data_IF_554237474703
#
_entry.id   IF_554237474703
#
_cell.length_a   1.000
_cell.length_b   1.000
_cell.length_c   1.000
_cell.angle_alpha   90.00
_cell.angle_beta   90.00
_cell.angle_gamma   90.00
#
_symmetry.space_group_name_H-M   'P 1'
#
loop_
_entity.id
_entity.type
_entity.pdbx_description
1 polymer ?
#
# COMPACT_ATOMS: atom_id res chain seq x y z
N UNK A 1 3.23 14.41 10.06
CA UNK A 1 2.99 12.63 10.22
C UNK A 1 3.92 11.74 9.65
N UNK A 2 5.59 11.76 9.87
CA UNK A 2 6.16 10.74 9.18
C UNK A 2 5.91 9.19 9.60
N UNK A 3 6.06 8.57 8.16
CA UNK A 3 5.79 6.80 8.62
C UNK A 3 7.09 6.18 8.48
N UNK A 4 7.32 5.19 9.26
CA UNK A 4 8.15 4.65 9.20
C UNK A 4 8.68 3.01 8.70
N UNK A 5 9.90 3.31 7.63
CA UNK A 5 10.32 1.84 6.54
C UNK A 5 10.82 1.85 7.32
N UNK A 6 11.16 0.09 7.29
CA UNK A 6 11.85 -1.06 7.67
C UNK A 6 12.37 -1.69 6.97
N UNK A 7 13.60 -1.90 7.21
CA UNK A 7 14.16 -3.05 7.11
C UNK A 7 14.09 -4.68 7.64
N UNK A 8 12.83 -5.64 7.05
CA UNK A 8 11.79 -6.83 6.76
C UNK A 8 12.62 -7.93 7.91
N UNK A 9 14.12 -7.68 7.31
CA UNK A 9 14.77 -8.98 8.05
C UNK A 9 15.11 -8.51 9.53
N UNK A 10 15.14 -7.48 9.88
CA UNK A 10 15.62 -6.71 11.16
C UNK A 10 14.73 -6.25 11.76
N UNK A 11 13.49 -5.53 11.62
CA UNK A 11 12.53 -5.04 12.43
C UNK A 11 11.74 -5.85 13.51
N UNK A 12 12.16 -5.48 14.45
CA UNK A 12 11.69 -6.47 15.57
C UNK A 12 9.76 -6.19 15.85
N UNK A 13 9.27 -7.20 16.53
CA UNK A 13 7.97 -7.25 17.12
C UNK A 13 7.52 -6.10 17.70
N UNK A 14 8.33 -5.23 18.47
CA UNK A 14 7.64 -4.35 19.27
C UNK A 14 7.85 -2.88 18.41
N UNK A 15 8.63 -2.56 17.36
CA UNK A 15 8.74 -1.77 16.50
C UNK A 15 7.70 -1.54 15.34
N UNK A 16 7.08 -3.09 15.04
CA UNK A 16 6.04 -2.84 14.30
C UNK A 16 4.97 -3.18 14.91
N UNK A 17 4.56 -3.11 16.15
CA UNK A 17 3.58 -2.82 16.68
C UNK A 17 3.38 -1.46 16.98
N UNK A 18 4.43 -0.82 17.15
CA UNK A 18 4.21 0.76 17.51
C UNK A 18 4.41 1.71 16.57
N UNK A 19 4.81 1.25 15.39
CA UNK A 19 4.33 1.66 13.84
C UNK A 19 2.89 1.48 13.54
N UNK A 20 2.34 0.52 13.79
CA UNK A 20 0.71 0.06 13.66
C UNK A 20 0.18 1.08 14.56
N UNK A 21 0.32 1.35 15.95
CA UNK A 21 0.06 2.21 16.48
C UNK A 21 -0.28 3.63 15.97
N UNK A 22 0.85 4.46 15.72
CA UNK A 22 1.34 5.94 15.16
C UNK A 22 0.51 5.71 13.89
N UNK A 23 0.49 4.59 12.78
CA UNK A 23 -0.26 4.71 11.67
C UNK A 23 -1.52 5.42 11.61
N UNK A 24 -1.96 6.05 11.13
CA UNK A 24 -3.47 6.50 10.84
C UNK A 24 -4.56 6.11 11.05
N UNK A 25 -5.35 5.82 12.23
CA UNK A 25 -6.81 5.05 11.77
C UNK A 25 -7.87 5.42 10.82
N UNK A 26 -8.22 4.89 10.25
CA UNK A 26 -9.45 4.83 9.36
C UNK A 26 -10.57 3.97 9.76
N UNK A 27 -11.70 5.10 10.19
CA UNK A 27 -12.85 4.43 10.71
C UNK A 27 -14.25 4.95 9.57
N UNK A 28 -14.22 5.79 8.44
CA UNK A 28 -15.24 5.32 7.62
C UNK A 28 -14.76 6.15 6.26
N UNK A 29 -13.60 7.18 6.10
CA UNK A 29 -13.30 7.46 5.08
C UNK A 29 -12.44 6.73 3.94
N UNK A 30 -12.78 5.53 3.37
CA UNK A 30 -12.20 4.81 2.17
C UNK A 30 -11.08 5.40 1.16
N UNK A 31 -11.61 6.69 0.72
CA UNK A 31 -11.00 7.94 -0.11
C UNK A 31 -9.44 7.94 0.24
N UNK A 32 -9.34 8.23 1.17
CA UNK A 32 -8.37 8.73 2.56
C UNK A 32 -7.06 7.49 2.71
N UNK A 33 -7.65 6.42 2.69
CA UNK A 33 -7.07 5.11 2.69
C UNK A 33 -6.31 4.42 1.63
N UNK A 34 -6.91 4.67 -0.05
CA UNK A 34 -6.69 5.09 -1.08
C UNK A 34 -5.69 6.09 -1.08
N UNK A 35 -6.51 7.15 -0.80
CA UNK A 35 -4.64 8.37 -1.28
C UNK A 35 -3.63 8.09 -0.79
N UNK A 36 -3.48 7.46 0.80
CA UNK A 36 -3.00 7.25 1.58
C UNK A 36 -1.75 5.93 0.80
N UNK A 37 -2.28 5.07 0.73
CA UNK A 37 -1.91 3.75 -0.28
C UNK A 37 -0.81 4.61 -1.52
N UNK A 38 -1.55 4.75 -2.33
CA UNK A 38 -1.05 5.90 -3.33
C UNK A 38 0.08 7.21 -3.22
N UNK A 39 0.19 7.51 -2.36
CA UNK A 39 1.02 8.65 -1.62
C UNK A 39 2.24 7.66 -0.85
N UNK A 40 2.11 6.93 -0.47
CA UNK A 40 3.47 5.42 0.16
C UNK A 40 3.85 5.23 -0.68
N UNK A 41 3.61 4.77 -1.87
CA UNK A 41 4.17 4.27 -3.32
C UNK A 41 4.69 5.26 -4.02
N UNK A 42 4.33 6.35 -4.10
CA UNK A 42 4.98 7.41 -4.85
C UNK A 42 5.76 8.17 -3.78
N UNK A 43 6.02 7.63 -3.14
CA UNK A 43 6.96 8.46 -1.62
C UNK A 43 8.42 7.31 -1.38
N UNK A 44 7.98 6.39 -1.77
CA UNK A 44 9.73 5.15 -2.00
C UNK A 44 10.69 5.52 -2.91
N UNK A 45 10.50 6.11 -4.06
CA UNK A 45 11.59 6.85 -4.38
C UNK A 45 12.33 7.43 -3.71
N UNK A 46 11.92 8.33 -2.89
CA UNK A 46 13.11 9.59 -1.94
C UNK A 46 13.76 8.66 -0.80
N UNK A 47 12.93 7.52 -0.27
CA UNK A 47 14.14 6.30 0.38
C UNK A 47 15.33 6.20 0.07
N UNK A 48 15.84 6.04 -1.39
CA UNK A 48 16.54 5.47 -2.16
C UNK A 48 17.27 7.07 -3.05
N UNK A 49 18.61 6.99 -3.08
CA UNK A 49 18.91 8.06 -3.87
C UNK A 49 19.13 7.55 -5.46
N UNK A 50 18.59 8.19 -6.39
CA UNK A 50 18.71 7.92 -8.08
C UNK A 50 18.00 7.02 -8.40
N UNK A 51 16.48 6.66 -7.67
CA UNK A 51 16.14 5.46 -8.23
C UNK A 51 14.49 6.25 -8.31
N UNK A 52 13.69 5.27 -9.54
CA UNK A 52 12.96 5.47 -9.97
C UNK A 52 11.67 4.47 -9.61
N UNK A 53 10.05 4.91 -9.65
CA UNK A 53 9.57 4.28 -9.39
C UNK A 53 9.33 2.77 -10.16
N UNK A 54 9.76 3.19 -11.43
CA UNK A 54 9.76 2.01 -13.11
C UNK A 54 10.75 0.78 -12.07
N UNK A 55 11.80 0.97 -10.09
CA UNK A 55 12.44 -0.30 -10.31
C UNK A 55 12.12 -0.35 -8.70
N UNK A 56 10.66 -0.03 -8.40
CA UNK A 56 10.17 -0.92 -7.24
C UNK A 56 8.99 -1.37 -7.41
N UNK A 57 9.23 -2.83 -6.80
CA UNK A 57 8.33 -3.75 -6.78
C UNK A 57 7.64 -4.04 -5.23
N UNK A 58 6.07 -3.33 -5.42
CA UNK A 58 5.47 -3.42 -4.04
C UNK A 58 4.69 -4.68 -3.98
N UNK A 59 4.23 -4.79 -2.95
CA UNK A 59 3.35 -5.82 -2.45
C UNK A 59 2.64 -5.34 -1.21
N UNK A 60 1.28 -5.35 -1.26
CA UNK A 60 -0.07 -5.18 -0.50
C UNK A 60 -0.41 -5.47 0.86
N UNK A 61 -0.10 -5.84 1.62
CA UNK A 61 -0.64 -7.05 2.73
C UNK A 61 -1.35 -6.48 4.18
N UNK A 62 -2.34 -7.34 4.48
CA UNK A 62 -2.93 -6.80 5.51
C UNK A 62 -2.62 -8.18 6.99
N UNK A 63 -2.47 -7.54 8.32
CA UNK A 63 -2.02 -8.30 9.28
C UNK A 63 -2.80 -7.43 10.61
N UNK A 64 -2.92 -8.20 11.85
CA UNK A 64 -3.13 -7.18 13.36
C UNK A 64 -1.72 -6.94 13.56
N UNK A 65 -1.21 -6.08 14.17
CA UNK A 65 -0.44 -5.02 14.79
C UNK A 65 0.40 -6.49 15.08
N UNK A 66 0.57 -7.31 16.25
CA UNK A 66 1.16 -8.54 16.69
C UNK A 66 2.12 -8.97 15.62
N UNK A 67 1.13 -9.31 14.52
CA UNK A 67 1.16 -10.36 13.86
C UNK A 67 2.27 -10.02 12.54
N UNK A 68 2.19 -8.91 12.58
CA UNK A 68 3.22 -7.78 11.39
C UNK A 68 4.59 -8.43 11.37
N UNK A 69 5.36 -8.54 12.13
CA UNK A 69 6.51 -9.42 12.47
C UNK A 69 6.53 -10.81 11.16
N UNK A 70 6.08 -11.94 11.65
CA UNK A 70 5.82 -13.02 11.20
C UNK A 70 5.61 -12.42 9.09
N UNK A 71 4.54 -11.72 9.11
CA UNK A 71 4.35 -11.47 7.81
C UNK A 71 5.61 -10.70 7.27
N UNK A 72 6.37 -10.10 7.81
CA UNK A 72 7.54 -8.61 7.54
C UNK A 72 8.62 -10.32 6.78
N UNK A 73 8.93 -11.16 7.62
CA UNK A 73 9.61 -12.09 7.79
C UNK A 73 9.38 -13.31 6.57
N UNK A 74 7.96 -13.20 6.33
CA UNK A 74 7.45 -14.42 5.46
C UNK A 74 7.90 -13.54 4.15
N UNK A 75 7.48 -12.25 3.76
CA UNK A 75 7.42 -11.85 2.53
C UNK A 75 9.08 -11.38 2.22
N UNK A 76 10.27 -11.32 3.56
CA UNK A 76 11.31 -10.81 3.40
C UNK A 76 12.00 -12.83 2.90
N UNK A 77 11.87 -13.62 3.47
CA UNK A 77 12.30 -14.74 3.42
C UNK A 77 11.87 -15.72 1.89
N UNK A 78 10.62 -15.34 1.59
CA UNK A 78 9.89 -15.72 0.30
C UNK A 78 10.08 -15.48 -0.96
N UNK A 79 9.87 -13.92 -0.72
CA UNK A 79 9.86 -12.88 -1.91
C UNK A 79 10.43 -12.36 -2.01
N UNK A 80 11.82 -11.98 -1.29
CA UNK A 80 13.16 -10.98 -1.27
C UNK A 80 12.33 -9.60 -1.09
N UNK A 81 11.42 -9.03 -0.41
CA UNK A 81 10.96 -8.15 -0.57
C UNK A 81 12.31 -7.32 1.12
N UNK A 82 12.46 -6.50 0.41
CA UNK A 82 13.66 -6.03 1.52
C UNK A 82 13.44 -5.05 2.75
N UNK A 83 12.13 -4.17 1.84
CA UNK A 83 11.88 -3.02 3.30
C UNK A 83 10.15 -3.53 3.68
N UNK A 84 9.58 -2.90 4.55
CA UNK A 84 8.45 -2.48 4.70
C UNK A 84 7.83 -1.55 5.50
N UNK A 85 6.13 -1.09 5.55
CA UNK A 85 5.85 0.29 5.81
C UNK A 85 4.63 -0.10 6.30
N UNK A 86 3.77 0.23 7.53
CA UNK A 86 2.59 0.51 7.77
C UNK A 86 2.10 1.50 7.43
N UNK A 87 0.94 1.50 6.41
CA UNK A 87 0.01 2.64 6.06
C UNK A 87 -0.78 3.00 6.75
N UNK A 88 -1.47 2.05 7.43
CA UNK A 88 -2.85 2.42 7.90
C UNK A 88 -3.42 1.65 8.83
N UNK A 89 -4.41 1.84 9.78
CA UNK A 89 -5.09 0.81 10.63
C UNK A 89 -6.50 1.08 10.26
N UNK A 90 -7.16 0.00 10.65
CA UNK A 90 -9.04 0.02 10.39
C UNK A 90 -9.38 -0.76 11.49
N UNK A 91 -10.95 -0.59 11.55
CA UNK A 91 -11.77 -1.73 11.69
C UNK A 91 -11.76 -3.26 11.26
N UNK A 92 -11.24 -4.56 11.68
CA UNK A 92 -11.31 -5.51 10.88
C UNK A 92 -12.23 -6.06 10.20
N UNK A 93 -13.48 -5.19 10.42
CA UNK A 93 -14.61 -5.48 9.75
C UNK A 93 -14.63 -5.09 8.65
N UNK A 94 -13.74 -4.07 8.19
CA UNK A 94 -13.52 -2.91 6.88
C UNK A 94 -12.21 -3.89 6.22
N UNK A 95 -11.54 -4.10 6.50
CA UNK A 95 -10.32 -4.65 6.39
C UNK A 95 -10.16 -5.31 4.74
N UNK A 96 -11.79 -6.19 4.71
CA UNK A 96 -11.61 -7.40 3.60
C UNK A 96 -12.18 -6.02 2.45
N UNK A 97 -12.50 -5.45 2.74
CA UNK A 97 -13.26 -4.16 1.50
C UNK A 97 -12.02 -3.11 1.37
N UNK A 98 -11.28 -3.03 2.27
CA UNK A 98 -10.31 -2.42 1.61
C UNK A 98 -9.08 -3.03 0.93
N UNK A 99 -8.64 -4.01 1.22
CA UNK A 99 -8.06 -4.76 0.60
C UNK A 99 -8.57 -5.45 -0.86
N UNK A 100 -9.93 -6.09 -0.74
CA UNK A 100 -10.06 -5.75 -2.53
C UNK A 100 -10.09 -4.87 -3.13
N UNK A 101 -10.59 -3.64 -2.94
CA UNK A 101 -9.91 -2.79 -3.14
C UNK A 101 -9.17 -2.28 -3.88
N UNK A 102 -7.93 -2.71 -2.64
CA UNK A 102 -6.46 -1.93 -3.15
C UNK A 102 -5.97 -3.16 -4.69
N UNK A 103 -6.20 -4.56 -4.42
CA UNK A 103 -6.29 -5.48 -4.81
C UNK A 103 -6.74 -5.40 -6.51
N UNK A 104 -7.70 -5.00 -6.89
CA UNK A 104 -8.17 -4.38 -8.34
C UNK A 104 -7.38 -3.48 -8.62
N UNK A 105 -7.34 -2.27 -7.63
CA UNK A 105 -6.75 -1.13 -7.73
C UNK A 105 -5.34 -1.44 -8.33
N UNK A 106 -4.50 -2.27 -7.86
CA UNK A 106 -3.48 -2.95 -8.45
C UNK A 106 -3.37 -3.33 -9.75
N UNK A 107 -3.82 -4.44 -9.81
CA UNK A 107 -4.36 -5.15 -10.99
C UNK A 107 -4.49 -4.12 -12.14
N UNK A 108 -5.74 -3.30 -12.21
CA UNK A 108 -6.22 -2.51 -13.29
C UNK A 108 -5.06 -1.44 -13.51
N UNK A 109 -3.94 -1.15 -12.91
CA UNK A 109 -2.79 -0.32 -13.14
C UNK A 109 -1.81 -1.02 -13.62
N UNK A 110 -1.48 -2.19 -13.30
CA UNK A 110 -0.55 -3.05 -13.68
C UNK A 110 -0.79 -3.32 -15.56
N UNK A 111 -1.82 -3.54 -15.63
CA UNK A 111 -2.60 -3.71 -17.08
C UNK A 111 -1.98 -2.88 -18.10
N UNK A 112 -1.71 -1.41 -16.92
CA UNK A 112 -1.93 -0.33 -18.05
C UNK A 112 -0.93 0.53 -17.93
N UNK A 113 0.48 -0.74 -17.90
CA UNK A 113 1.78 0.21 -17.29
C UNK A 113 1.90 1.32 -16.65
N UNK A 114 0.67 1.37 -15.73
CA UNK A 114 0.75 2.87 -14.95
C UNK A 114 2.01 2.56 -13.74
N UNK A 115 1.39 1.14 -13.03
CA UNK A 115 2.08 0.95 -11.90
C UNK A 115 3.44 0.04 -11.71
N UNK A 116 4.16 0.06 -11.02
CA UNK A 116 5.03 -0.66 -10.88
C UNK A 116 4.59 -2.02 -8.87
N UNK A 117 3.75 -2.62 -9.72
CA UNK A 117 3.26 -3.13 -8.44
C UNK A 117 3.57 -4.68 -9.58
N UNK A 118 4.38 -5.65 -9.13
CA UNK A 118 4.51 -7.04 -9.13
C UNK A 118 4.52 -7.49 -7.95
N UNK A 119 3.39 -8.01 -7.66
CA UNK A 119 2.90 -9.50 -7.34
C UNK A 119 1.56 -9.36 -6.99
N UNK A 120 0.61 -10.09 -7.46
CA UNK A 120 -0.52 -10.25 -6.99
C UNK A 120 -0.98 -11.54 -7.22
N UNK A 121 0.09 -12.15 -5.68
CA UNK A 121 -0.67 -13.35 -4.91
C UNK A 121 -1.30 -12.73 -3.49
N UNK A 122 -2.32 -11.94 -4.53
CA UNK A 122 -3.83 -11.09 -3.72
C UNK A 122 -4.78 -12.23 -3.87
N UNK A 123 -5.00 -13.23 -3.57
CA UNK A 123 -6.16 -14.31 -3.35
C UNK A 123 -7.13 -13.60 -2.27
N UNK A 124 -8.12 -13.20 -2.21
CA UNK A 124 -8.79 -12.99 -1.19
C UNK A 124 -9.09 -14.21 0.07
N UNK A 125 -8.03 -15.14 -0.33
CA UNK A 125 -8.30 -16.23 0.90
C UNK A 125 -7.76 -16.30 1.81
N UNK A 126 -8.03 -15.98 2.78
CA UNK A 126 -6.88 -16.07 4.16
C UNK A 126 -8.14 -15.41 5.17
N UNK A 127 -7.82 -16.02 6.54
CA UNK A 127 -8.93 -15.59 7.93
C UNK A 127 -8.58 -14.43 7.81
N UNK A 128 -9.81 -13.46 8.29
CA UNK A 128 -9.44 -12.42 9.17
C UNK A 128 -8.35 -12.08 10.19
N UNK A 129 -7.83 -11.25 10.93
CA UNK A 129 -7.00 -11.06 12.05
C UNK A 129 -7.87 -11.20 12.97
N UNK A 130 -7.77 -12.48 14.01
CA UNK A 130 -8.35 -12.32 15.12
C UNK A 130 -8.82 -10.89 16.46
N UNK A 131 -8.06 -9.76 15.69
CA UNK A 131 -8.38 -8.67 16.34
C UNK A 131 -9.21 -7.71 15.62
N UNK A 132 -9.67 -6.80 16.61
CA UNK A 132 -10.80 -5.78 16.30
C UNK A 132 -9.91 -4.58 15.37
N UNK A 133 -8.58 -4.43 15.40
CA UNK A 133 -8.10 -3.92 14.50
C UNK A 133 -7.43 -4.22 13.75
N UNK A 134 -6.75 -4.05 12.33
CA UNK A 134 -6.25 -4.79 11.12
C UNK A 134 -5.43 -3.37 10.90
N UNK A 135 -4.06 -3.95 10.57
CA UNK A 135 -3.00 -2.71 9.70
C UNK A 135 -2.44 -3.04 8.52
N UNK A 136 -3.04 -2.29 7.80
CA UNK A 136 -2.59 -2.82 5.92
C UNK A 136 -1.20 -1.78 5.86
N UNK A 137 -0.42 -2.73 5.65
CA UNK A 137 0.88 -2.50 5.42
C UNK A 137 1.65 -3.27 4.11
N UNK A 138 2.66 -1.89 3.18
CA UNK A 138 3.06 -2.20 2.10
C UNK A 138 4.68 -2.75 2.48
N UNK A 139 5.40 -4.01 1.58
CA UNK A 139 6.57 -4.43 1.48
C UNK A 139 7.53 -4.32 -0.08
N UNK A 140 8.23 -3.71 0.00
CA UNK A 140 8.55 -4.37 -1.37
C UNK A 140 10.77 -4.46 -1.29
N UNK A 141 11.01 -4.33 -2.70
CA UNK A 141 12.33 -4.71 -3.50
C UNK A 141 12.53 -3.82 -5.11
N UNK A 142 13.87 -3.73 -4.95
CA UNK A 142 14.17 -2.89 -5.85
C UNK A 142 14.41 -4.19 -6.95
N UNK A 143 13.79 -3.93 -8.75
CA UNK A 143 13.54 -4.71 -9.77
C UNK A 143 14.30 -3.70 -10.50
N UNK A 144 14.75 -4.44 -11.85
CA UNK A 144 15.30 -4.18 -12.76
C UNK A 144 14.04 -3.15 -13.42
N UNK A 145 14.78 -1.67 -14.05
CA UNK A 145 13.83 -0.73 -14.20
C UNK A 145 13.09 -1.10 -15.62
N UNK A 146 11.65 -0.29 -15.19
CA UNK A 146 10.43 -0.87 -16.23
C UNK A 146 9.74 1.01 -16.86
N UNK A 147 9.35 0.80 -17.49
CA UNK A 147 8.64 1.80 -18.04
C UNK A 147 7.57 2.28 -17.03
N UNK A 148 7.55 3.18 -16.36
CA UNK A 148 6.08 3.74 -16.07
C UNK A 148 5.81 4.99 -16.84
N UNK A 149 4.48 4.94 -17.01
CA UNK A 149 3.83 6.12 -17.55
C UNK A 149 2.79 7.26 -16.63
N UNK A 150 2.31 7.90 -16.40
CA UNK A 150 1.58 8.80 -15.71
C UNK A 150 0.09 8.54 -16.13
N UNK A 151 -0.64 7.94 -15.47
CA UNK A 151 -2.30 8.31 -15.51
C UNK A 151 -2.84 9.63 -15.98
N UNK A 152 -3.28 9.74 -16.90
CA UNK A 152 -4.63 10.88 -17.39
C UNK A 152 -5.55 11.03 -16.72
N UNK A 153 -6.36 11.97 -16.16
CA UNK A 153 -7.61 12.25 -15.88
C UNK A 153 -8.63 11.48 -16.70
N UNK A 154 -8.34 11.10 -17.42
CA UNK A 154 -9.24 10.74 -18.11
C UNK A 154 -9.39 8.98 -17.86
N UNK A 155 -8.22 8.39 -17.94
CA UNK A 155 -7.68 7.09 -17.71
C UNK A 155 -8.05 6.68 -16.03
N UNK A 156 -8.06 7.66 -15.50
CA UNK A 156 -8.61 7.69 -13.77
C UNK A 156 -10.00 7.98 -13.56
N UNK A 157 -10.73 8.13 -14.31
CA UNK A 157 -12.36 8.01 -15.06
C UNK A 157 -12.64 6.84 -14.84
N UNK A 158 -11.89 6.12 -16.09
CA UNK A 158 -12.59 4.89 -16.56
C UNK A 158 -11.96 3.81 -15.37
N UNK A 159 -10.53 3.71 -15.02
CA UNK A 159 -10.55 3.13 -13.70
C UNK A 159 -11.30 3.44 -12.77
N UNK A 160 -11.93 4.34 -12.19
CA UNK A 160 -13.17 4.72 -11.11
C UNK A 160 -13.99 3.79 -11.77
N UNK A 161 -14.84 4.14 -13.13
CA UNK A 161 -15.71 3.28 -13.64
C UNK A 161 -15.68 1.98 -13.75
N UNK A 162 -14.36 1.41 -14.10
CA UNK A 162 -14.17 -0.73 -14.20
C UNK A 162 -14.20 -0.50 -12.62
N UNK A 163 -13.48 0.17 -11.54
CA UNK A 163 -13.83 -0.44 -10.08
C UNK A 163 -16.11 -0.35 -9.71
N UNK A 164 -16.17 0.76 -10.20
CA UNK A 164 -17.68 1.35 -9.45
C UNK A 164 -18.77 -0.21 -10.26
N UNK A 165 -18.20 -0.78 -11.60
CA UNK A 165 -19.07 -1.98 -11.95
C UNK A 165 -18.49 -3.05 -11.07
N UNK A 166 -17.69 -3.41 -10.54
CA UNK A 166 -17.55 -4.59 -9.61
C UNK A 166 -18.58 -4.96 -8.61
N UNK A 167 -19.51 -5.45 -8.84
CA UNK A 167 -20.44 -5.63 -7.47
C UNK A 167 -19.69 -6.14 -6.49
N UNK A 168 -18.44 -6.74 -6.14
CA UNK A 168 -18.33 -7.11 -4.94
C UNK A 168 -17.80 -5.90 -4.09
N UNK A 169 -17.47 -4.51 -5.02
CA UNK A 169 -17.00 -3.03 -4.51
C UNK A 169 -18.37 -2.49 -4.35
N UNK A 170 -18.71 -2.24 -2.99
CA UNK A 170 -19.61 -0.94 -2.01
C UNK A 170 -19.05 -0.19 -2.44
N UNK A 171 -18.41 0.71 -3.08
CA UNK A 171 -17.95 2.25 -2.75
C UNK A 171 -18.75 3.04 -4.15
N UNK A 172 -19.08 4.51 -3.36
CA UNK A 172 -19.55 5.61 -4.27
C UNK A 172 -18.39 5.38 -5.30
N UNK A 173 -19.11 5.92 -6.47
CA UNK A 173 -18.46 6.28 -7.82
C UNK A 173 -17.02 7.86 -7.56
N UNK A 174 -17.86 8.63 -6.28
CA UNK A 174 -17.01 9.88 -6.47
C UNK A 174 -16.47 9.55 -4.80
N UNK A 175 -16.19 8.78 -4.42
CA UNK A 175 -15.20 8.28 -3.49
C UNK A 175 -13.86 7.74 -3.94
N UNK A 176 -13.92 6.13 -5.56
CA UNK A 176 -13.18 6.12 -5.89
C UNK A 176 -12.60 7.37 -6.85
N UNK A 177 -13.23 8.03 -7.45
CA UNK A 177 -12.17 9.11 -7.87
C UNK A 177 -11.24 10.15 -7.35
N UNK A 178 -12.05 10.59 -6.50
CA UNK A 178 -11.27 11.16 -4.90
C UNK A 178 -10.30 10.28 -4.60
N UNK A 179 -10.22 9.49 -4.43
CA UNK A 179 -9.02 9.12 -3.85
C UNK A 179 -8.27 8.70 -5.11
N UNK A 180 -8.58 8.22 -6.16
CA UNK A 180 -7.48 7.57 -7.33
C UNK A 180 -7.13 8.89 -8.24
N UNK A 181 -7.36 10.41 -7.58
CA UNK A 181 -6.54 11.70 -8.21
C UNK A 181 -5.45 11.89 -8.14
N UNK A 182 -4.32 10.96 -6.96
CA UNK A 182 -3.39 11.35 -6.68
C UNK A 182 -3.01 10.21 -7.50
N UNK A 183 -3.05 9.67 -8.09
CA UNK A 183 -2.71 9.02 -9.26
C UNK A 183 -2.16 9.88 -10.48
N UNK A 184 -2.80 11.15 -10.72
CA UNK A 184 -2.28 11.85 -11.73
C UNK A 184 -1.77 13.30 -11.27
N UNK A 185 -1.51 13.14 -10.01
CA UNK A 185 -0.80 14.52 -9.24
C UNK A 185 -0.08 13.65 -8.20
N UNK A 186 1.04 12.96 -8.33
CA UNK A 186 1.62 12.39 -7.14
C UNK A 186 2.22 13.94 -6.35
N UNK A 187 1.21 14.48 -5.53
CA UNK A 187 1.81 15.70 -4.81
C UNK A 187 2.74 15.01 -3.95
N UNK A 188 4.05 15.40 -4.00
CA UNK A 188 4.92 15.27 -3.93
C UNK A 188 5.17 16.14 -1.98
N UNK A 189 4.86 16.78 -1.52
CA UNK A 189 4.05 17.31 -0.41
C UNK A 189 3.79 16.52 1.11
N UNK A 190 2.94 15.57 0.76
CA UNK A 190 2.28 15.26 1.91
C UNK A 190 2.45 13.94 2.61
N UNK A 191 3.95 13.06 2.31
CA UNK A 191 3.88 11.71 2.96
C UNK A 191 5.37 12.02 3.12
N UNK A 192 5.86 11.81 4.38
CA UNK A 192 7.50 12.18 4.97
C UNK A 192 7.73 10.35 5.22
N UNK A 193 8.73 9.97 4.34
CA UNK A 193 9.06 8.82 4.79
C UNK A 193 10.30 8.40 5.53
N UNK A 194 10.54 8.12 6.81
CA UNK A 194 11.94 7.66 6.90
C UNK A 194 12.62 6.56 7.97
N UNK A 195 13.46 6.17 7.28
CA UNK A 195 14.16 4.55 7.87
C UNK A 195 13.85 4.96 9.71
N UNK A 196 13.62 3.31 9.65
CA UNK A 196 13.33 2.96 11.46
C UNK A 196 14.47 1.90 11.53
N UNK A 197 14.97 1.81 12.46
CA UNK A 197 15.62 3.00 13.14
C UNK A 197 16.59 3.73 12.18
N UNK A 198 16.39 5.32 12.30
CA UNK A 198 17.65 5.55 11.10
C UNK A 198 19.17 4.91 11.15
N UNK A 199 19.03 4.88 10.01
CA UNK A 199 20.21 4.12 9.47
C UNK A 199 21.28 5.34 10.03
N UNK A 200 22.20 5.04 10.88
CA UNK A 200 23.11 5.52 11.27
C UNK A 200 24.31 5.82 10.24
#
# INVERSE_FOLDING_TARGET
MTMLAFDTAVASGPDLVEAAHAAPHYTSRYSHALRRAIQTVHGLPRLFRGTELGEIEVYVGRSFPEGLRNRFRDHHTKRRHEHGVVCFTCPTTDVRRVERLAIRLVDRLRRRTRLCVANVDLEPSGPLPASPVSAIYLTWRLVPRRPVGRPTPTEVRQLADALYADPALDFPRSTLEAGLRDLTRPKTGYLNLSWHPEAA
#
